data_IF_475434067047
#
_entry.id   IF_475434067047
#
_cell.length_a   1.000
_cell.length_b   1.000
_cell.length_c   1.000
_cell.angle_alpha   90.00
_cell.angle_beta   90.00
_cell.angle_gamma   90.00
#
_symmetry.space_group_name_H-M   'P 1'
#
loop_
_entity.id
_entity.type
_entity.pdbx_description
1 polymer ?
#
# COMPACT_ATOMS: atom_id res chain seq x y z
N UNK A 1 1.25 -16.67 -13.72
CA UNK A 1 1.26 -15.45 -13.77
C UNK A 1 2.77 -14.88 -13.36
N UNK A 2 3.05 -13.41 -14.05
CA UNK A 2 4.05 -12.90 -13.68
C UNK A 2 4.39 -12.57 -11.98
N UNK A 3 5.45 -12.47 -11.37
CA UNK A 3 6.07 -12.77 -10.03
C UNK A 3 5.59 -11.55 -9.54
N UNK A 4 4.65 -11.72 -8.25
CA UNK A 4 4.20 -10.60 -8.07
C UNK A 4 5.03 -9.34 -7.23
N UNK A 5 4.41 -8.03 -7.28
CA UNK A 5 4.91 -6.86 -6.34
C UNK A 5 3.92 -6.32 -5.33
N UNK A 6 4.87 -6.35 -4.50
CA UNK A 6 4.22 -5.71 -2.87
C UNK A 6 5.15 -4.73 -2.51
N UNK A 7 3.75 -3.71 -2.75
CA UNK A 7 4.16 -2.33 -2.01
C UNK A 7 4.19 -2.37 -0.03
N UNK A 8 5.48 -2.33 0.46
CA UNK A 8 5.38 -2.92 1.74
C UNK A 8 5.63 -1.17 2.57
N UNK A 9 4.56 -0.50 3.33
CA UNK A 9 5.34 0.70 3.97
C UNK A 9 3.94 0.46 5.38
N UNK A 10 4.33 1.42 6.08
CA UNK A 10 3.33 2.20 6.80
C UNK A 10 2.03 2.51 6.40
N UNK A 11 1.02 3.15 7.05
CA UNK A 11 -0.11 3.87 6.02
C UNK A 11 0.48 5.09 6.24
N UNK A 12 -0.28 6.19 5.25
CA UNK A 12 0.04 7.48 5.37
C UNK A 12 1.58 7.79 4.15
N UNK A 13 1.65 7.11 3.56
CA UNK A 13 2.94 7.26 2.62
C UNK A 13 2.52 6.59 1.54
N UNK A 14 1.46 7.51 1.13
CA UNK A 14 1.22 7.82 -0.90
C UNK A 14 1.16 6.48 -1.56
N UNK A 15 0.80 5.72 -0.87
CA UNK A 15 0.92 3.72 -1.20
C UNK A 15 -0.15 3.89 -1.79
N UNK A 16 -1.53 4.20 -1.93
CA UNK A 16 -2.50 4.07 -2.96
C UNK A 16 -2.33 4.37 -4.03
N UNK A 17 -2.05 5.75 -4.47
CA UNK A 17 -1.61 6.38 -5.47
C UNK A 17 -0.17 5.57 -6.60
N UNK A 18 0.27 5.27 -6.09
CA UNK A 18 1.72 4.54 -6.31
C UNK A 18 1.43 3.01 -7.00
N UNK A 19 0.12 2.27 -6.18
CA UNK A 19 0.08 1.28 -6.25
C UNK A 19 -1.22 1.40 -7.90
N UNK A 20 -2.16 2.00 -7.76
CA UNK A 20 -3.20 2.68 -9.09
C UNK A 20 -1.83 3.00 -10.08
N UNK A 21 -0.89 3.78 -9.82
CA UNK A 21 0.14 4.60 -11.00
C UNK A 21 0.73 2.83 -11.70
N UNK A 22 1.06 2.42 -10.99
CA UNK A 22 1.68 1.24 -11.60
C UNK A 22 0.96 -0.28 -11.70
N UNK A 23 -0.02 0.06 -11.11
CA UNK A 23 -1.16 -1.14 -12.10
C UNK A 23 -2.14 -0.89 -13.15
N UNK A 24 -1.76 0.38 -13.25
CA UNK A 24 -2.34 0.56 -15.02
C UNK A 24 -1.03 -0.29 -15.98
N UNK A 25 -0.19 -0.04 -15.26
CA UNK A 25 1.08 -0.86 -16.90
C UNK A 25 0.28 -1.67 -17.20
N UNK A 26 0.21 -2.59 -18.89
CA UNK A 26 -0.68 -3.32 -19.49
C UNK A 26 -0.47 -4.99 -18.98
N UNK A 27 1.16 -4.95 -18.33
CA UNK A 27 1.74 -6.17 -17.89
C UNK A 27 1.37 -6.43 -16.34
N UNK A 28 0.78 -5.11 -15.86
CA UNK A 28 0.69 -5.47 -14.76
C UNK A 28 -0.97 -4.97 -14.06
N UNK A 29 -1.21 -5.49 -12.49
CA UNK A 29 -2.71 -5.26 -12.30
C UNK A 29 -2.74 -4.87 -10.88
N UNK A 30 -3.14 -3.65 -10.75
CA UNK A 30 -3.17 -2.91 -9.32
C UNK A 30 -3.98 -3.44 -8.40
N UNK A 31 -4.09 -3.99 -7.08
CA UNK A 31 -5.08 -4.43 -6.48
C UNK A 31 -5.31 -3.11 -5.28
N UNK A 32 -6.77 -3.34 -4.95
CA UNK A 32 -7.23 -2.46 -3.90
C UNK A 32 -6.77 -3.64 -2.43
N UNK A 33 -6.96 -2.91 -1.54
CA UNK A 33 -6.53 -3.42 -0.45
C UNK A 33 -7.05 -4.36 0.01
N UNK A 34 -6.37 -5.70 -0.74
CA UNK A 34 -7.31 -6.94 -0.19
C UNK A 34 -6.86 -7.70 1.05
N UNK A 35 -6.33 -7.39 1.95
CA UNK A 35 -5.84 -8.14 3.37
C UNK A 35 -5.28 -9.39 3.08
N UNK A 36 -5.20 -10.22 2.06
CA UNK A 36 -5.21 -12.03 2.15
C UNK A 36 -4.35 -12.53 2.92
N UNK A 37 -2.85 -11.78 3.44
CA UNK A 37 -2.31 -12.35 4.59
C UNK A 37 -2.62 -12.46 5.89
N UNK A 38 -3.22 -11.77 6.49
CA UNK A 38 -4.03 -11.11 7.44
C UNK A 38 -4.65 -12.36 8.14
N UNK A 39 -4.43 -13.54 8.13
CA UNK A 39 -5.35 -15.09 8.38
C UNK A 39 -4.31 -16.17 7.06
N UNK A 40 -5.30 -17.31 7.83
CA UNK A 40 -4.32 -18.58 7.05
C UNK A 40 -5.15 -18.86 5.76
N UNK A 41 -6.69 -18.43 6.06
CA UNK A 41 -7.67 -18.96 5.05
C UNK A 41 -8.41 -17.30 4.91
N UNK A 42 -9.15 -17.40 3.48
CA UNK A 42 -9.65 -16.26 3.01
C UNK A 42 -10.71 -16.40 3.76
N UNK A 43 -11.60 -17.66 4.06
CA UNK A 43 -12.83 -18.19 4.93
C UNK A 43 -12.36 -17.03 6.54
N UNK A 44 -11.38 -17.55 7.00
CA UNK A 44 -11.13 -16.66 8.49
C UNK A 44 -11.15 -15.16 8.15
N UNK A 45 -10.51 -14.79 7.12
CA UNK A 45 -10.52 -13.11 6.75
C UNK A 45 -11.77 -13.08 6.52
N UNK A 46 -13.14 -13.39 6.08
CA UNK A 46 -14.34 -13.28 5.63
C UNK A 46 -14.73 -12.82 7.38
N UNK A 47 -14.98 -13.97 8.53
CA UNK A 47 -15.19 -14.49 9.66
C UNK A 47 -14.75 -13.08 10.46
N UNK A 48 -13.75 -12.82 10.09
CA UNK A 48 -12.86 -11.45 11.00
C UNK A 48 -13.46 -10.08 11.63
N UNK A 49 -14.59 -10.05 11.07
CA UNK A 49 -15.78 -9.05 11.89
C UNK A 49 -14.96 -7.80 11.80
N UNK A 50 -14.08 -7.66 10.52
CA UNK A 50 -13.44 -6.50 10.76
C UNK A 50 -14.06 -5.41 9.62
N UNK A 51 -14.49 -4.56 10.06
CA UNK A 51 -14.79 -3.75 8.82
C UNK A 51 -14.44 -3.48 7.84
N UNK A 52 -14.62 -3.27 6.60
CA UNK A 52 -13.46 -2.69 5.65
C UNK A 52 -12.98 -3.89 4.71
N UNK A 53 -12.42 -4.89 5.92
CA UNK A 53 -11.11 -5.66 5.93
C UNK A 53 -11.48 -6.30 4.34
N UNK A 54 -12.34 -7.06 3.99
CA UNK A 54 -12.89 -7.89 3.01
C UNK A 54 -13.34 -7.33 1.56
N UNK A 55 -13.43 -5.74 1.73
CA UNK A 55 -14.23 -5.24 1.07
C UNK A 55 -13.26 -4.44 -0.44
N UNK A 56 -11.91 -4.43 -0.60
CA UNK A 56 -10.80 -4.47 -1.54
C UNK A 56 -10.92 -5.80 -2.77
N UNK A 57 -11.35 -7.15 -1.47
CA UNK A 57 -11.34 -8.33 -2.54
C UNK A 57 -12.44 -8.52 -3.23
N UNK A 58 -13.70 -8.34 -2.66
CA UNK A 58 -15.03 -8.37 -3.18
C UNK A 58 -15.27 -7.77 -4.54
N UNK A 59 -14.88 -6.51 -4.47
CA UNK A 59 -14.51 -5.26 -5.36
C UNK A 59 -13.52 -6.24 -6.55
N UNK A 60 -12.30 -6.06 -6.34
CA UNK A 60 -11.45 -7.20 -6.73
C UNK A 60 -12.53 -8.32 -8.12
N UNK A 61 -13.14 -9.27 -7.39
CA UNK A 61 -13.63 -10.47 -7.77
C UNK A 61 -14.87 -9.94 -8.18
N UNK A 62 -15.44 -8.52 -8.10
CA UNK A 62 -16.68 -8.00 -9.13
C UNK A 62 -15.97 -7.37 -10.42
N UNK A 63 -15.17 -6.87 -10.26
CA UNK A 63 -14.76 -6.05 -11.40
C UNK A 63 -14.00 -7.67 -12.19
N UNK A 64 -12.92 -8.79 -12.11
CA UNK A 64 -12.51 -9.52 -12.77
C UNK A 64 -13.62 -10.45 -13.23
N UNK A 65 -14.53 -11.24 -12.57
CA UNK A 65 -15.08 -12.07 -13.27
C UNK A 65 -16.85 -11.68 -13.32
N UNK A 66 -17.20 -10.23 -12.92
CA UNK A 66 -18.35 -10.00 -13.63
C UNK A 66 -18.31 -8.64 -14.40
N UNK A 67 -17.05 -8.05 -14.69
CA UNK A 67 -17.02 -6.72 -15.56
C UNK A 67 -17.37 -5.61 -14.94
N UNK A 68 -17.60 -5.37 -13.71
CA UNK A 68 -18.44 -4.27 -12.85
C UNK A 68 -18.68 -4.08 -11.08
N UNK A 69 -18.60 -3.29 -11.15
CA UNK A 69 -18.83 -2.97 -9.50
C UNK A 69 -20.38 -2.03 -8.96
N UNK A 70 -20.99 -3.18 -9.22
CA UNK A 70 -22.63 -2.80 -8.63
C UNK A 70 -22.70 -3.51 -7.48
N UNK A 71 -23.58 -3.29 -6.50
CA UNK A 71 -24.45 -3.94 -5.93
C UNK A 71 -24.57 -5.65 -5.57
N UNK A 72 -24.93 -5.80 -6.74
CA UNK A 72 -25.56 -7.36 -7.23
C UNK A 72 -24.17 -8.06 -7.56
N UNK A 73 -23.60 -7.59 -8.22
CA UNK A 73 -21.84 -8.25 -8.37
C UNK A 73 -20.77 -7.93 -7.90
N UNK A 74 -21.26 -7.59 -6.73
CA UNK A 74 -20.67 -7.58 -5.38
C UNK A 74 -21.03 -8.87 -4.44
N UNK A 75 -22.11 -8.84 -4.11
CA UNK A 75 -23.16 -9.95 -3.66
C UNK A 75 -22.54 -10.62 -4.14
N UNK A 76 -22.81 -11.50 -5.48
CA UNK A 76 -22.15 -12.61 -6.51
C UNK A 76 -21.20 -12.85 -6.08
N UNK A 77 -19.77 -11.36 -5.97
CA UNK A 77 -18.44 -11.75 -5.64
C UNK A 77 -18.09 -12.20 -4.13
N UNK A 78 -19.19 -12.13 -3.02
CA UNK A 78 -19.32 -12.48 -1.80
C UNK A 78 -19.41 -13.92 -1.90
N UNK A 79 -20.81 -14.45 -2.21
CA UNK A 79 -20.90 -15.47 -2.47
C UNK A 79 -19.85 -16.52 -3.29
N UNK A 80 -19.10 -16.17 -3.84
CA UNK A 80 -18.09 -16.53 -5.07
C UNK A 80 -16.88 -16.61 -3.76
N UNK A 81 -16.27 -15.92 -2.95
CA UNK A 81 -15.37 -16.10 -2.52
C UNK A 81 -16.05 -16.80 -1.24
N UNK A 82 -16.94 -16.41 -0.73
CA UNK A 82 -17.44 -18.04 0.58
C UNK A 82 -17.25 -19.50 -0.03
N UNK A 83 -17.27 -19.69 -1.64
CA UNK A 83 -17.19 -20.68 -1.55
C UNK A 83 -16.03 -21.65 -1.78
N UNK A 84 -15.22 -20.31 -2.12
CA UNK A 84 -13.49 -20.63 -2.01
C UNK A 84 -12.85 -20.25 -0.28
N UNK A 85 -13.26 -20.40 0.85
CA UNK A 85 -13.13 -19.91 1.70
C UNK A 85 -11.83 -21.06 2.71
N UNK A 86 -11.79 -21.86 1.89
CA UNK A 86 -10.58 -22.78 2.35
C UNK A 86 -9.61 -22.63 1.55
N UNK A 87 -9.52 -21.33 0.97
CA UNK A 87 -7.89 -21.12 -0.24
C UNK A 87 -7.36 -20.43 0.68
N UNK A 88 -5.88 -20.82 0.94
CA UNK A 88 -5.10 -19.49 1.65
C UNK A 88 -4.85 -18.27 1.21
N UNK A 89 -4.59 -17.11 1.40
CA UNK A 89 -4.12 -15.79 0.17
C UNK A 89 -3.31 -15.99 -0.16
N UNK A 90 -2.33 -16.70 -0.47
CA UNK A 90 -1.21 -16.80 -1.42
C UNK A 90 -2.20 -17.96 -2.60
N UNK A 91 -2.93 -19.26 -2.14
CA UNK A 91 -4.02 -19.28 -3.34
C UNK A 91 -4.88 -18.62 -4.06
N UNK A 92 -5.47 -17.62 -3.35
CA UNK A 92 -6.44 -16.35 -4.09
C UNK A 92 -5.67 -15.89 -4.41
N UNK A 93 -4.49 -15.01 -3.98
CA UNK A 93 -3.72 -14.16 -5.22
C UNK A 93 -3.44 -14.84 -6.03
N UNK A 94 -2.77 -15.81 -6.31
CA UNK A 94 -2.28 -16.84 -7.38
C UNK A 94 -3.58 -16.87 -8.26
N UNK A 95 -4.87 -16.67 -7.98
CA UNK A 95 -6.10 -17.23 -8.75
C UNK A 95 -6.55 -15.64 -9.23
N UNK A 96 -6.27 -14.72 -8.35
CA UNK A 96 -6.12 -13.13 -9.12
C UNK A 96 -5.10 -13.08 -9.48
N UNK A 97 -4.37 -13.33 -9.96
CA UNK A 97 -3.32 -13.21 -10.99
C UNK A 97 -3.59 -13.85 -12.60
N UNK A 98 -4.50 -15.11 -12.36
CA UNK A 98 -4.95 -16.11 -13.33
C UNK A 98 -6.15 -14.70 -14.41
N UNK A 99 -7.23 -15.20 -13.08
CA UNK A 99 -8.15 -13.54 -13.70
C UNK A 99 -8.06 -12.50 -14.28
N UNK A 100 -6.46 -11.87 -13.81
CA UNK A 100 -6.23 -10.82 -14.30
C UNK A 100 -5.64 -10.70 -15.82
N UNK A 101 -5.69 -12.31 -16.24
CA UNK A 101 -4.73 -12.54 -17.81
C UNK A 101 -3.16 -12.73 -17.66
N UNK A 102 -2.89 -13.26 -16.39
CA UNK A 102 -1.63 -13.38 -16.32
C UNK A 102 -0.51 -12.31 -15.92
N UNK A 103 -1.28 -11.25 -15.60
CA UNK A 103 -0.46 -9.91 -15.03
C UNK A 103 0.10 -10.04 -13.57
N UNK A 104 1.64 -9.19 -13.60
CA UNK A 104 2.08 -8.90 -12.22
C UNK A 104 0.60 -8.12 -11.57
N UNK A 105 0.94 -8.79 -10.46
CA UNK A 105 -0.08 -8.44 -9.45
C UNK A 105 0.73 -7.32 -8.61
N UNK A 106 -0.01 -6.33 -8.41
CA UNK A 106 0.36 -5.31 -7.62
C UNK A 106 -0.16 -4.99 -6.14
N UNK A 107 0.05 -5.38 -5.46
CA UNK A 107 -0.63 -5.81 -4.04
C UNK A 107 -0.03 -4.41 -3.04
N UNK A 108 -0.67 -3.45 -2.78
CA UNK A 108 -0.79 -2.66 -1.61
C UNK A 108 -1.48 -3.23 -0.54
N UNK A 109 -1.46 -3.52 0.47
CA UNK A 109 -2.18 -3.29 1.88
C UNK A 109 -1.36 -3.15 3.13
N UNK A 110 -1.76 -2.12 3.77
CA UNK A 110 -0.70 -1.70 5.01
C UNK A 110 -0.58 -2.63 5.66
N UNK A 111 -1.51 -3.85 6.09
CA UNK A 111 -1.26 -5.41 6.63
C UNK A 111 -0.37 -5.99 6.42
N UNK A 112 0.34 -5.83 5.06
CA UNK A 112 1.20 -6.45 4.59
C UNK A 112 2.79 -6.45 4.92
N UNK A 113 2.94 -5.33 5.35
CA UNK A 113 4.00 -4.71 6.64
C UNK A 113 4.66 -5.24 8.09
N UNK A 114 3.74 -5.75 8.05
CA UNK A 114 3.19 -6.48 9.66
C UNK A 114 4.32 -7.38 9.43
N UNK A 115 5.12 -8.31 10.23
CA UNK A 115 5.93 -9.12 10.35
C UNK A 115 5.47 -10.49 9.97
N UNK A 116 4.09 -10.84 10.72
CA UNK A 116 3.61 -12.73 10.36
C UNK A 116 3.13 -12.24 9.11
N UNK A 117 2.52 -11.13 8.15
CA UNK A 117 1.99 -11.27 6.89
C UNK A 117 3.09 -11.03 6.14
N UNK A 118 3.97 -10.20 6.29
CA UNK A 118 5.45 -9.73 5.64
C UNK A 118 6.42 -11.37 5.04
N UNK A 119 5.90 -12.20 6.12
CA UNK A 119 6.72 -13.29 6.23
C UNK A 119 5.82 -14.50 5.63
N UNK A 120 4.95 -14.11 5.59
CA UNK A 120 3.73 -15.22 5.12
C UNK A 120 4.03 -15.01 3.02
N UNK A 121 4.35 -14.09 2.98
CA UNK A 121 4.12 -13.09 1.68
C UNK A 121 5.78 -13.94 1.05
N UNK A 122 6.53 -13.80 1.52
CA UNK A 122 8.27 -14.18 1.10
C UNK A 122 8.20 -15.86 1.20
N UNK A 123 7.56 -16.70 2.13
CA UNK A 123 7.20 -17.67 1.86
C UNK A 123 6.42 -18.37 0.68
N UNK A 124 5.43 -17.76 0.34
CA UNK A 124 4.25 -17.99 -0.49
C UNK A 124 4.76 -17.66 -2.18
N UNK A 125 5.79 -16.73 -1.73
CA UNK A 125 6.30 -15.80 -3.25
C UNK A 125 7.88 -15.47 -2.94
N UNK A 126 8.86 -16.90 -2.94
CA UNK A 126 10.32 -16.54 -2.77
C UNK A 126 10.72 -15.16 -3.80
N UNK A 127 10.31 -15.14 -4.86
CA UNK A 127 10.76 -14.78 -5.95
C UNK A 127 10.13 -13.28 -6.12
N UNK A 128 9.46 -13.04 -5.11
CA UNK A 128 8.28 -11.84 -5.31
C UNK A 128 9.48 -10.54 -5.24
N UNK A 129 8.61 -9.09 -5.74
CA UNK A 129 9.55 -8.06 -5.25
C UNK A 129 9.02 -7.04 -4.55
N UNK A 130 9.62 -6.40 -3.84
CA UNK A 130 9.07 -5.62 -2.74
C UNK A 130 9.51 -4.42 -3.01
N UNK A 131 9.07 -3.17 -3.12
CA UNK A 131 8.95 -1.30 -3.05
C UNK A 131 8.59 -1.01 -1.87
N UNK A 132 10.23 -1.22 -0.72
CA UNK A 132 9.32 -0.43 0.65
C UNK A 132 9.29 1.73 0.14
N UNK A 133 8.19 1.63 0.53
CA UNK A 133 7.75 3.15 -0.07
C UNK A 133 7.59 3.61 1.04
N UNK A 134 8.60 4.63 1.07
CA UNK A 134 8.93 5.72 2.53
C UNK A 134 8.56 7.29 2.41
N UNK A 135 8.29 7.54 3.72
CA UNK A 135 8.09 9.27 3.68
C UNK A 135 8.56 9.74 4.82
N UNK A 136 8.58 11.08 4.71
CA UNK A 136 9.65 11.77 5.95
C UNK A 136 8.80 11.34 7.23
N UNK A 137 9.72 11.36 8.25
CA UNK A 137 8.63 10.75 9.48
C UNK A 137 7.46 11.43 10.03
N UNK A 138 8.18 13.18 10.22
CA UNK A 138 7.34 14.19 10.21
C UNK A 138 5.65 14.54 9.42
N UNK A 139 6.27 14.41 8.40
CA UNK A 139 4.67 14.20 7.24
C UNK A 139 3.93 12.87 7.46
N UNK A 140 4.78 11.79 8.05
CA UNK A 140 4.05 10.87 7.85
C UNK A 140 3.41 10.50 9.59
N UNK A 141 3.47 11.09 10.42
CA UNK A 141 3.54 11.35 11.94
C UNK A 141 2.16 12.43 11.85
N UNK A 142 2.56 13.52 11.56
CA UNK A 142 1.40 14.75 11.10
C UNK A 142 0.49 14.34 10.34
N UNK A 143 0.77 13.77 9.78
CA UNK A 143 -1.15 13.08 8.71
C UNK A 143 -1.83 11.69 9.44
N UNK A 144 -0.89 11.05 10.41
CA UNK A 144 -1.26 10.28 11.15
C UNK A 144 -1.95 10.96 12.42
N UNK A 145 -1.45 11.67 12.97
CA UNK A 145 -2.60 12.47 13.90
C UNK A 145 -3.44 13.30 13.45
N UNK A 146 -3.23 14.17 12.44
CA UNK A 146 -4.50 14.57 11.66
C UNK A 146 -5.92 13.65 11.70
N UNK A 147 -5.33 12.66 11.30
CA UNK A 147 -6.62 11.32 10.72
C UNK A 147 -7.33 10.54 12.19
N UNK A 148 -6.49 10.46 12.81
CA UNK A 148 -6.72 9.90 14.22
C UNK A 148 -7.63 11.17 15.19
N UNK A 149 -6.84 12.13 14.92
CA UNK A 149 -7.72 13.38 15.48
C UNK A 149 -9.00 13.67 15.02
N UNK A 150 -9.42 13.72 13.58
CA UNK A 150 -10.81 13.61 12.80
C UNK A 150 -11.61 12.56 13.94
N UNK A 151 -11.46 11.32 14.00
CA UNK A 151 -11.92 10.22 13.93
C UNK A 151 -12.40 9.95 15.65
N UNK A 152 -11.43 10.25 16.56
CA UNK A 152 -11.53 10.20 18.15
C UNK A 152 -11.66 11.70 18.79
N UNK A 153 -11.37 12.98 18.25
CA UNK A 153 -11.40 13.70 18.52
C UNK A 153 -10.12 14.21 19.54
N UNK A 154 -9.84 14.44 20.97
CA UNK A 154 -8.65 14.78 21.66
C UNK A 154 -7.84 13.19 22.05
N UNK A 155 -6.75 13.41 21.77
CA UNK A 155 -5.87 11.84 21.38
C UNK A 155 -5.07 12.21 22.87
N UNK A 156 -5.09 10.67 23.97
CA UNK A 156 -4.29 10.64 24.27
C UNK A 156 -3.14 11.10 24.23
N UNK A 157 -1.74 11.72 24.66
CA UNK A 157 -0.38 11.91 24.50
C UNK A 157 0.64 10.45 24.61
N UNK A 158 0.00 9.92 25.52
CA UNK A 158 1.06 8.45 25.04
C UNK A 158 0.67 7.84 24.23
N UNK A 159 -0.41 7.74 23.64
CA UNK A 159 -0.48 7.19 22.20
C UNK A 159 -0.15 8.16 21.48
N UNK A 160 0.25 9.12 21.49
CA UNK A 160 1.03 10.21 20.16
C UNK A 160 2.69 10.16 20.07
N UNK A 161 3.19 9.51 21.53
CA UNK A 161 4.66 9.37 21.59
C UNK A 161 4.63 7.80 21.11
N UNK A 162 3.60 6.86 21.24
CA UNK A 162 4.12 5.81 20.91
C UNK A 162 3.96 5.17 19.37
N UNK A 163 2.86 6.38 18.40
CA UNK A 163 3.33 6.44 17.12
C UNK A 163 4.61 7.11 16.66
N UNK A 164 5.44 7.53 17.26
CA UNK A 164 7.09 7.80 16.86
C UNK A 164 7.53 6.18 16.82
N UNK A 165 7.42 5.89 17.65
CA UNK A 165 8.10 4.35 18.36
C UNK A 165 7.62 2.85 16.67
N UNK A 166 6.71 3.58 16.59
CA UNK A 166 5.24 2.25 15.70
C UNK A 166 6.23 2.71 13.75
N UNK A 167 6.87 4.13 13.70
CA UNK A 167 7.16 4.65 12.49
C UNK A 167 8.78 4.02 13.00
N UNK A 168 9.79 4.40 13.46
CA UNK A 168 10.58 3.28 14.01
C UNK A 168 11.01 1.79 13.73
N UNK A 169 9.88 0.83 14.47
CA UNK A 169 10.08 -0.25 14.85
C UNK A 169 9.67 -0.71 13.26
N UNK A 170 8.40 0.13 12.86
CA UNK A 170 8.13 -0.54 11.15
C UNK A 170 9.01 -0.50 10.35
N UNK A 171 9.85 0.63 10.18
CA UNK A 171 10.42 1.07 9.03
C UNK A 171 12.19 0.31 9.12
N UNK A 172 12.06 0.18 9.87
CA UNK A 172 13.45 -1.35 10.58
C UNK A 172 13.78 -2.71 10.71
N UNK A 173 12.05 -2.91 10.11
CA UNK A 173 12.05 -4.41 10.38
C UNK A 173 11.84 -4.75 8.73
N UNK A 174 11.27 -3.45 7.82
CA UNK A 174 11.09 -3.28 6.39
C UNK A 174 12.78 -3.42 5.62
N UNK A 175 13.78 -2.88 6.77
CA UNK A 175 15.02 -2.40 6.06
C UNK A 175 16.03 -3.72 6.10
N UNK A 176 15.12 -4.50 7.49
CA UNK A 176 16.10 -5.40 8.00
C UNK A 176 15.57 -6.35 7.38
N UNK A 177 13.97 -6.49 6.87
CA UNK A 177 13.69 -7.73 5.75
C UNK A 177 14.59 -7.47 4.70
N UNK A 178 14.69 -6.30 3.93
CA UNK A 178 15.09 -6.39 2.55
C UNK A 178 16.76 -6.59 2.38
N UNK A 179 17.21 -6.53 3.12
CA UNK A 179 19.01 -6.72 3.45
C UNK A 179 18.79 -8.23 3.32
N UNK A 180 17.93 -8.95 3.53
CA UNK A 180 17.68 -10.76 3.91
C UNK A 180 17.07 -11.41 2.46
N UNK A 181 16.79 -9.95 1.26
CA UNK A 181 16.76 -10.70 0.10
C UNK A 181 17.20 -11.12 -0.88
N UNK A 182 17.39 -11.58 -1.98
CA UNK A 182 17.66 -11.70 -2.79
C UNK A 182 18.22 -10.48 -3.97
N UNK A 183 19.28 -10.69 -4.60
CA UNK A 183 19.39 -9.11 -5.56
C UNK A 183 18.26 -8.83 -6.57
N UNK A 184 17.81 -7.77 -6.35
CA UNK A 184 16.88 -7.18 -7.41
C UNK A 184 15.27 -7.25 -7.06
N UNK A 185 15.37 -7.96 -5.84
CA UNK A 185 13.85 -8.28 -4.98
C UNK A 185 13.51 -6.88 -4.55
N UNK A 186 14.66 -5.93 -3.77
CA UNK A 186 13.63 -5.06 -2.87
C UNK A 186 14.73 -3.67 -3.32
N UNK A 187 13.42 -2.55 -3.47
CA UNK A 187 13.56 -1.55 -4.22
C UNK A 187 12.57 -0.26 -2.86
N UNK A 188 13.62 0.48 -2.72
CA UNK A 188 13.30 1.80 -1.66
C UNK A 188 13.41 2.54 -2.69
N UNK A 189 11.77 3.14 -2.31
CA UNK A 189 11.30 4.58 -2.57
C UNK A 189 11.05 5.68 -2.25
N UNK A 190 11.30 6.96 -2.24
CA UNK A 190 10.49 8.12 -1.79
C UNK A 190 9.66 8.00 -2.23
N UNK A 191 8.28 8.16 -1.59
CA UNK A 191 7.23 8.82 -2.03
C UNK A 191 7.29 10.43 -2.70
N UNK A 192 7.60 11.01 -1.90
CA UNK A 192 8.04 12.12 -1.96
C UNK A 192 8.52 12.60 -3.74
N UNK A 193 9.92 11.79 -3.96
CA UNK A 193 10.20 11.84 -5.19
C UNK A 193 9.57 11.20 -6.44
N UNK A 194 8.42 10.55 -6.07
CA UNK A 194 7.52 10.10 -6.76
C UNK A 194 6.62 10.96 -7.69
N UNK A 195 6.43 12.14 -6.37
CA UNK A 195 5.33 13.30 -7.04
C UNK A 195 6.09 14.24 -8.18
N UNK A 196 7.94 14.29 -7.45
CA UNK A 196 8.24 15.91 -8.00
C UNK A 196 8.78 15.27 -9.69
N UNK A 197 9.00 13.85 -10.38
CA UNK A 197 9.18 13.42 -11.65
C UNK A 197 8.58 12.00 -11.65
N UNK A 198 7.23 11.91 -11.71
CA UNK A 198 6.31 10.68 -11.60
C UNK A 198 6.81 9.55 -12.49
N UNK A 199 7.37 10.15 -14.01
CA UNK A 199 7.57 9.70 -15.11
C UNK A 199 8.93 8.72 -15.17
N UNK A 200 10.12 9.77 -14.49
CA UNK A 200 11.17 9.22 -14.41
C UNK A 200 10.90 8.01 -13.57
N UNK A 201 10.24 7.98 -12.20
CA UNK A 201 10.12 6.94 -11.30
C UNK A 201 9.57 5.61 -12.08
N UNK A 202 8.29 6.04 -12.47
CA UNK A 202 7.87 5.17 -13.11
C UNK A 202 8.89 4.38 -14.39
N UNK A 203 9.43 4.82 -14.88
CA UNK A 203 10.32 4.37 -15.72
C UNK A 203 11.09 3.20 -14.95
N UNK A 204 12.28 4.02 -14.21
CA UNK A 204 13.19 3.12 -12.88
C UNK A 204 12.00 2.18 -12.74
N UNK A 205 11.02 1.95 -12.49
CA UNK A 205 10.35 0.79 -11.33
C UNK A 205 9.75 -0.28 -12.81
N UNK A 206 9.53 0.31 -14.07
CA UNK A 206 9.58 -0.63 -14.64
C UNK A 206 10.85 -1.77 -15.38
N UNK A 207 12.37 -0.96 -15.27
CA UNK A 207 13.40 -1.75 -15.52
C UNK A 207 13.29 -2.59 -14.52
N UNK A 208 13.27 -2.25 -13.00
CA UNK A 208 13.24 -2.95 -11.87
C UNK A 208 12.84 -4.18 -11.72
N UNK A 209 11.49 -3.84 -12.02
CA UNK A 209 10.33 -4.53 -12.05
C UNK A 209 9.75 -5.83 -13.24
N UNK A 210 10.82 -5.62 -14.91
CA UNK A 210 11.35 -6.08 -15.56
C UNK A 210 9.62 -6.05 -16.34
N UNK A 211 9.28 -4.83 -16.50
CA UNK A 211 7.99 -4.36 -16.99
C UNK A 211 7.96 -3.75 -18.18
N UNK A 212 7.46 -3.90 -19.45
CA UNK A 212 7.68 -3.23 -20.74
C UNK A 212 7.73 -1.95 -20.80
N UNK A 213 8.48 -1.47 -21.90
CA UNK A 213 8.67 -0.01 -21.58
C UNK A 213 8.14 0.22 -23.18
N UNK A 214 7.23 -0.48 -24.04
CA UNK A 214 6.41 -0.56 -25.12
C UNK A 214 6.00 1.65 -24.93
N UNK A 215 5.34 1.67 -26.17
CA UNK A 215 4.94 2.42 -26.37
C UNK A 215 3.54 3.09 -25.72
N UNK A 216 3.55 4.25 -24.54
CA UNK A 216 2.71 4.56 -23.94
C UNK A 216 2.23 3.48 -23.05
N UNK A 217 3.30 2.47 -22.44
CA UNK A 217 3.09 1.85 -21.24
C UNK A 217 2.98 3.12 -20.25
N UNK A 218 4.13 4.25 -20.10
CA UNK A 218 4.67 5.26 -19.16
C UNK A 218 3.50 5.84 -18.61
N UNK A 219 2.36 6.07 -20.48
CA UNK A 219 1.71 6.93 -19.95
C UNK A 219 0.88 6.48 -19.23
N UNK A 220 0.26 5.27 -19.16
CA UNK A 220 -0.68 5.01 -18.49
C UNK A 220 -0.94 4.84 -17.15
N UNK A 221 0.33 4.36 -16.68
CA UNK A 221 0.90 5.02 -15.09
C UNK A 221 1.04 6.20 -14.61
N UNK A 222 1.07 7.49 -15.65
CA UNK A 222 0.56 9.17 -15.23
C UNK A 222 -0.93 9.18 -14.72
N UNK A 223 -2.08 8.27 -15.24
CA UNK A 223 -3.35 8.35 -14.96
C UNK A 223 -3.48 6.75 -14.07
N UNK A 224 -3.53 6.67 -12.15
CA UNK A 224 -4.03 6.73 -11.54
C UNK A 224 -5.14 6.58 -11.34
N UNK A 225 -5.98 7.51 -11.74
CA UNK A 225 -7.52 7.86 -11.79
C UNK A 225 -8.24 6.83 -12.75
N UNK A 226 -7.76 6.19 -13.64
CA UNK A 226 -7.80 5.39 -14.42
C UNK A 226 -8.77 3.49 -13.99
N UNK A 227 -7.77 3.64 -12.65
CA UNK A 227 -7.95 2.33 -11.84
C UNK A 227 -9.45 1.72 -11.93
N UNK A 228 -9.93 1.03 -11.66
CA UNK A 228 -11.34 0.56 -11.12
C UNK A 228 -11.37 0.41 -10.06
N UNK A 229 -10.22 0.87 -9.29
CA UNK A 229 -10.29 0.81 -7.50
C UNK A 229 -9.80 2.34 -7.43
N UNK A 230 -10.39 3.19 -7.82
CA UNK A 230 -9.72 4.47 -7.66
C UNK A 230 -10.78 5.24 -7.22
N UNK A 231 -12.22 4.92 -7.27
CA UNK A 231 -13.63 5.90 -6.71
C UNK A 231 -13.96 4.81 -5.50
N UNK A 232 -14.78 5.20 -5.00
CA UNK A 232 -15.72 4.58 -4.04
C UNK A 232 -16.15 3.42 -4.71
N UNK A 233 -16.28 2.27 -3.99
CA UNK A 233 -17.35 1.15 -4.52
C UNK A 233 -18.44 1.67 -4.07
N UNK A 234 -19.61 0.32 -4.34
CA UNK A 234 -20.85 0.25 -3.94
C UNK A 234 -21.89 0.44 -2.81
N UNK A 235 -22.18 0.22 -1.88
CA UNK A 235 -22.68 0.58 -0.76
C UNK A 235 -22.26 -0.55 0.38
N UNK A 236 -22.22 -2.18 -0.36
CA UNK A 236 -21.89 -2.86 0.13
C UNK A 236 -20.49 -3.31 -0.05
N UNK A 237 -20.11 -2.00 -0.40
CA UNK A 237 -18.60 -2.92 -1.20
C UNK A 237 -17.87 -1.16 -0.93
N UNK A 238 -17.83 -0.04 0.06
CA UNK A 238 -17.62 1.63 -0.55
C UNK A 238 -15.92 2.24 -0.31
N UNK A 239 -15.70 0.74 0.00
CA UNK A 239 -13.70 1.06 0.73
C UNK A 239 -12.94 0.02 0.01
N UNK A 240 -11.57 0.09 0.36
CA UNK A 240 -10.45 -0.37 -1.04
C UNK A 240 -9.48 0.36 -0.93
N UNK A 241 -9.36 1.70 -0.70
CA UNK A 241 -8.08 2.21 -0.76
C UNK A 241 -8.44 3.47 -0.29
N UNK A 242 -7.07 4.45 0.33
CA UNK A 242 -7.47 5.59 1.00
C UNK A 242 -8.18 6.16 0.36
N UNK A 243 -8.99 6.67 1.57
CA UNK A 243 -10.66 7.95 1.34
C UNK A 243 -9.26 8.75 0.57
N UNK A 244 -9.10 9.32 0.69
CA UNK A 244 -8.40 10.86 0.53
C UNK A 244 -7.88 10.78 -0.69
N UNK A 245 -7.73 9.66 -1.52
CA UNK A 245 -7.26 9.07 -2.57
C UNK A 245 -8.27 9.02 -3.82
N UNK A 246 -9.46 8.22 -3.17
CA UNK A 246 -10.55 8.06 -3.53
C UNK A 246 -11.41 9.33 -3.70
N UNK A 247 -11.33 10.12 -2.84
CA UNK A 247 -11.53 11.53 -3.55
C UNK A 247 -10.99 12.79 -4.45
N UNK A 248 -9.50 11.79 -4.92
CA UNK A 248 -8.91 12.60 -5.79
C UNK A 248 -7.94 12.03 -6.13
N UNK A 249 -8.40 10.81 -7.21
CA UNK A 249 -7.64 9.68 -7.55
C UNK A 249 -6.27 10.64 -8.79
N UNK A 250 -6.15 11.17 -9.13
CA UNK A 250 -5.37 11.97 -10.37
C UNK A 250 -3.90 12.06 -9.47
N UNK A 251 -2.74 12.17 -10.28
CA UNK A 251 -1.55 12.04 -9.74
C UNK A 251 -1.77 13.71 -9.71
N UNK A 252 -1.06 13.89 -8.78
CA UNK A 252 -0.44 15.31 -8.47
C UNK A 252 0.80 15.23 -8.59
N UNK A 253 1.37 16.37 -9.50
CA UNK A 253 3.14 16.51 -10.02
C UNK A 253 3.17 17.62 -9.11
N UNK A 254 4.49 17.93 -8.57
CA UNK A 254 5.52 18.33 -7.96
C UNK A 254 5.74 18.30 -6.69
N UNK A 255 7.29 19.28 -6.15
CA UNK A 255 8.01 18.64 -5.62
C UNK A 255 6.95 18.63 -4.21
N UNK A 256 6.89 17.90 -2.99
CA UNK A 256 6.04 18.11 -1.97
C UNK A 256 6.86 19.17 -0.88
N UNK A 257 6.17 19.75 -0.14
CA UNK A 257 6.68 20.64 1.02
C UNK A 257 8.17 19.86 1.61
N UNK A 258 9.22 20.54 1.18
CA UNK A 258 10.29 20.45 2.61
C UNK A 258 10.17 19.99 4.09
N UNK A 259 10.49 18.80 4.71
CA UNK A 259 10.32 18.58 6.43
C UNK A 259 11.51 18.54 6.92
N UNK A 260 11.56 18.81 8.21
CA UNK A 260 12.91 19.33 8.84
C UNK A 260 12.57 17.77 10.05
N UNK A 261 13.70 17.27 10.42
CA UNK A 261 13.92 16.60 11.42
C UNK A 261 14.48 17.02 12.95
N UNK A 262 14.67 17.94 12.53
CA UNK A 262 14.84 19.18 13.55
C UNK A 262 13.45 19.94 14.39
N UNK A 263 13.44 20.54 15.60
CA UNK A 263 12.51 21.31 16.14
C UNK A 263 11.43 20.41 17.19
N UNK A 264 10.57 21.03 17.68
CA UNK A 264 9.59 20.06 18.40
C UNK A 264 8.79 19.66 17.46
N UNK A 265 8.13 18.37 17.93
CA UNK A 265 6.83 18.02 16.97
C UNK A 265 5.38 18.46 17.01
N UNK A 266 5.22 19.13 16.15
CA UNK A 266 3.76 20.25 16.14
C UNK A 266 2.57 20.01 16.61
N UNK A 267 2.49 19.35 16.28
CA UNK A 267 0.90 18.29 17.02
C UNK A 267 1.12 17.39 18.89
N UNK A 268 2.22 17.85 19.32
CA UNK A 268 2.68 17.36 20.86
C UNK A 268 2.64 18.94 21.16
N UNK A 269 1.34 20.03 20.76
CA UNK A 269 1.48 21.46 21.46
C UNK A 269 1.68 21.19 23.03
N UNK A 270 2.92 22.39 23.20
CA UNK A 270 2.60 22.45 24.57
C UNK A 270 3.90 21.91 25.08
N UNK A 271 4.61 21.17 24.65
CA UNK A 271 5.77 19.49 24.93
C UNK A 271 7.16 19.85 23.85
N UNK A 272 8.31 20.33 24.29
CA UNK A 272 9.45 20.35 23.83
C UNK A 272 9.74 18.21 23.53
N UNK A 273 8.67 17.88 22.59
CA UNK A 273 9.05 16.58 22.20
C UNK A 273 10.15 16.56 20.64
N UNK A 274 11.00 15.59 20.63
CA UNK A 274 11.67 15.81 19.32
C UNK A 274 11.27 14.67 19.01
N UNK A 275 12.02 14.25 17.60
CA UNK A 275 12.38 13.01 17.66
C UNK A 275 13.74 12.46 17.93
N UNK A 276 13.81 10.93 18.46
CA UNK A 276 14.78 10.24 19.36
C UNK A 276 16.16 10.31 18.27
N UNK A 277 17.30 9.81 18.79
CA UNK A 277 18.30 9.64 18.02
C UNK A 277 18.09 8.37 17.15
N UNK A 278 17.76 7.36 17.49
CA UNK A 278 17.19 5.89 16.72
C UNK A 278 16.48 6.57 15.59
N UNK A 279 15.40 7.05 15.51
CA UNK A 279 14.19 7.39 14.66
C UNK A 279 15.24 8.44 13.70
N UNK A 280 15.57 9.83 14.31
CA UNK A 280 16.79 10.22 13.36
C UNK A 280 17.78 9.68 12.72
N UNK A 281 18.61 8.47 13.37
CA UNK A 281 19.69 7.41 12.31
C UNK A 281 19.04 6.71 11.63
N UNK A 282 17.58 5.86 11.31
CA UNK A 282 16.95 5.43 10.63
C UNK A 282 16.58 6.37 9.17
N UNK A 283 16.23 7.33 9.73
CA UNK A 283 15.42 8.58 8.66
C UNK A 283 16.69 8.93 7.75
N UNK A 284 18.18 9.30 8.41
CA UNK A 284 18.96 9.62 7.51
C UNK A 284 19.58 8.18 6.17
N UNK A 285 19.39 7.20 7.44
CA UNK A 285 19.83 5.53 6.25
C UNK A 285 18.58 5.68 5.29
N UNK A 286 17.53 6.09 5.86
CA UNK A 286 16.34 6.39 4.82
C UNK A 286 16.46 7.55 3.62
N UNK A 287 17.48 8.23 3.86
CA UNK A 287 17.97 9.43 2.84
C UNK A 287 17.02 10.60 3.40
N UNK A 288 16.91 10.61 4.67
CA UNK A 288 15.64 12.46 4.78
C UNK A 288 17.05 12.81 5.90
N UNK A 289 17.46 13.77 4.86
CA UNK A 289 18.08 15.02 5.63
C UNK A 289 17.24 15.89 6.39
N UNK A 290 18.09 16.72 7.99
CA UNK A 290 18.18 17.24 8.94
C UNK A 290 17.52 19.07 8.14
#
# INVERSE_FOLDING_TARGET
>A
MRQPLFIICPGRTFSSVVCSAIGQHPEAYGLPEVNLFVRDTVGELMASGRVGAITGLKRTIAELNFGAQTVETVEAATAWIEERGAMSGAQMLRLLGELSGGRMIVDKTPTNSQEKALLRIAEAFPEARFLHLTRHPRATLRSQYKAIQSRRGKIPRKMLIEATGRWLERHRWLVEFGAALGPGQYLCLHGEWFFEDPRRILEQVCDWAELSRAPGAVERMMHPEESPYARPGPENAPYGNNPGFMENPHLRIGAPSAETLDGPLEWLDGLDVYFDAETRQLAHQLGYAG
#
